data_IF_106416201039
#
_entry.id   IF_106416201039
#
_cell.length_a   1.000
_cell.length_b   1.000
_cell.length_c   1.000
_cell.angle_alpha   90.00
_cell.angle_beta   90.00
_cell.angle_gamma   90.00
#
_symmetry.space_group_name_H-M   'P 1'
#
loop_
_entity.id
_entity.type
_entity.pdbx_description
1 polymer ?
#
# COMPACT_ATOMS: atom_id res chain seq x y z
N UNK A 1 1.54 46.32 10.07
CA UNK A 1 1.89 44.94 10.04
C UNK A 1 1.24 44.72 8.78
N UNK A 2 2.52 44.27 7.84
CA UNK A 2 2.09 43.78 6.17
C UNK A 2 2.07 42.24 6.27
N UNK A 3 0.71 42.04 5.53
CA UNK A 3 0.72 40.53 4.83
C UNK A 3 1.51 40.33 3.88
N UNK A 4 2.43 39.51 3.60
CA UNK A 4 3.32 39.25 2.34
C UNK A 4 2.43 37.87 1.83
N UNK A 5 2.04 37.76 0.52
CA UNK A 5 1.19 36.76 0.01
C UNK A 5 1.67 35.43 0.05
N UNK A 6 3.17 35.09 0.16
CA UNK A 6 3.33 33.62 0.07
C UNK A 6 4.97 33.64 0.79
N UNK A 7 4.82 32.27 1.38
CA UNK A 7 6.73 32.25 2.00
C UNK A 7 7.23 31.89 0.94
N UNK A 8 8.25 31.76 0.42
CA UNK A 8 9.35 31.18 -0.82
C UNK A 8 9.83 29.38 0.04
N UNK A 9 9.94 29.65 1.00
CA UNK A 9 10.65 27.68 1.60
C UNK A 9 9.92 26.95 1.86
N UNK A 10 8.04 27.28 2.50
CA UNK A 10 6.95 26.41 2.34
C UNK A 10 5.52 26.50 1.55
N UNK A 11 5.72 27.66 0.56
CA UNK A 11 4.80 27.80 -0.38
C UNK A 11 3.52 28.03 -0.09
N UNK A 12 2.76 27.95 1.43
CA UNK A 12 1.74 28.39 1.98
C UNK A 12 1.24 30.04 2.04
N UNK A 13 -0.24 30.19 1.79
CA UNK A 13 -0.62 31.83 1.61
C UNK A 13 -0.62 32.02 2.88
N UNK A 14 -0.47 31.51 4.16
CA UNK A 14 -0.89 31.70 5.68
C UNK A 14 0.21 31.83 6.94
N UNK A 15 1.44 31.81 6.79
CA UNK A 15 2.49 32.12 7.33
C UNK A 15 2.54 33.06 7.93
N UNK A 16 2.30 33.49 9.62
CA UNK A 16 2.65 34.19 10.45
C UNK A 16 4.36 34.21 10.65
N UNK A 17 4.83 34.98 10.32
CA UNK A 17 6.48 35.45 10.71
C UNK A 17 6.79 36.12 11.40
N UNK A 18 7.04 35.95 12.98
CA UNK A 18 7.71 36.99 13.75
C UNK A 18 8.72 37.48 13.75
N UNK A 19 8.60 38.36 13.02
CA UNK A 19 9.58 39.72 12.74
C UNK A 19 10.57 39.81 13.92
N UNK A 20 11.69 39.25 14.46
CA UNK A 20 12.97 39.81 15.05
C UNK A 20 14.13 39.52 13.96
N UNK A 21 14.97 40.96 14.08
CA UNK A 21 16.07 40.64 12.76
C UNK A 21 16.80 39.85 13.20
N UNK A 22 17.66 39.45 11.39
CA UNK A 22 18.78 39.19 11.25
C UNK A 22 19.55 38.12 11.72
N UNK A 23 19.11 37.14 11.61
CA UNK A 23 19.35 35.59 11.13
C UNK A 23 18.21 34.27 10.92
N UNK A 24 19.31 33.84 9.64
CA UNK A 24 18.38 32.57 9.03
C UNK A 24 18.53 31.57 9.77
N UNK A 25 18.04 31.60 11.12
CA UNK A 25 17.19 30.66 11.69
C UNK A 25 15.90 30.50 12.65
N UNK A 26 14.91 30.67 11.43
CA UNK A 26 13.80 30.73 12.11
C UNK A 26 13.04 29.42 11.95
N UNK A 27 13.09 28.40 12.81
CA UNK A 27 12.48 27.20 12.60
C UNK A 27 10.54 27.61 12.63
N UNK A 28 10.22 27.18 10.95
CA UNK A 28 8.85 26.90 11.00
C UNK A 28 8.42 25.83 11.67
N UNK A 29 7.60 25.71 12.87
CA UNK A 29 6.70 24.98 13.52
C UNK A 29 5.34 24.86 12.85
N UNK A 30 5.24 24.11 12.30
CA UNK A 30 4.06 23.31 11.42
C UNK A 30 3.44 22.72 12.46
N UNK A 31 2.10 23.34 12.94
CA UNK A 31 1.60 23.48 14.65
C UNK A 31 0.52 22.17 13.97
N UNK A 32 0.69 21.49 12.51
CA UNK A 32 -0.29 19.91 12.81
C UNK A 32 0.49 19.18 11.94
N UNK A 33 1.70 18.52 12.46
CA UNK A 33 2.06 16.56 12.26
C UNK A 33 0.64 15.72 12.20
N UNK A 34 0.36 15.42 11.69
CA UNK A 34 -0.77 14.43 11.79
C UNK A 34 0.19 13.22 11.54
N UNK A 35 0.47 12.77 12.90
CA UNK A 35 1.33 11.59 13.11
C UNK A 35 0.45 10.62 12.63
N UNK A 36 1.26 9.44 10.87
CA UNK A 36 0.13 8.91 10.93
C UNK A 36 1.45 7.66 11.48
N UNK A 37 0.82 6.76 12.63
CA UNK A 37 2.06 5.88 12.98
C UNK A 37 1.39 4.78 12.28
N UNK A 38 2.09 4.55 11.01
CA UNK A 38 2.21 2.95 10.65
C UNK A 38 3.07 2.09 11.43
N UNK A 39 2.68 1.05 11.84
CA UNK A 39 3.70 0.23 12.63
C UNK A 39 4.57 -0.33 12.09
N UNK A 40 6.05 0.11 12.02
CA UNK A 40 6.93 -0.32 11.30
C UNK A 40 6.56 -2.25 11.59
N UNK A 41 6.95 -3.37 10.11
CA UNK A 41 6.89 -4.34 10.72
C UNK A 41 8.15 -4.70 11.38
N UNK A 42 7.64 -5.98 12.36
CA UNK A 42 8.43 -6.74 13.51
C UNK A 42 9.75 -6.96 12.95
N UNK A 43 10.65 -7.15 13.31
CA UNK A 43 12.16 -6.99 13.03
C UNK A 43 12.18 -8.32 12.88
N UNK A 44 12.92 -9.48 11.87
CA UNK A 44 13.12 -10.49 11.59
C UNK A 44 14.17 -11.24 12.69
N UNK A 45 13.67 -12.15 13.44
CA UNK A 45 14.92 -13.01 14.10
C UNK A 45 16.26 -13.09 13.77
N UNK A 46 17.45 -12.62 14.76
CA UNK A 46 19.25 -12.65 14.55
C UNK A 46 19.25 -14.36 14.22
N UNK A 47 19.81 -14.24 13.23
CA UNK A 47 20.55 -15.67 12.51
C UNK A 47 21.66 -15.73 13.54
N UNK A 48 21.17 -17.61 13.88
CA UNK A 48 21.97 -18.48 14.68
C UNK A 48 23.43 -17.98 14.06
N UNK A 49 24.14 -18.03 15.44
CA UNK A 49 25.55 -18.10 15.48
C UNK A 49 26.38 -19.59 14.69
N UNK A 50 27.23 -18.90 14.21
CA UNK A 50 27.94 -19.93 13.27
C UNK A 50 28.63 -21.10 14.60
N UNK A 51 29.19 -22.22 14.27
CA UNK A 51 29.70 -23.15 14.62
C UNK A 51 31.20 -22.98 14.94
N UNK A 52 31.70 -22.68 15.99
CA UNK A 52 33.09 -22.82 16.95
C UNK A 52 34.31 -23.93 15.56
N UNK A 53 34.85 -23.12 15.02
CA UNK A 53 35.57 -24.14 14.29
C UNK A 53 36.53 -25.20 15.10
N UNK A 54 36.64 -26.31 14.54
CA UNK A 54 37.56 -27.21 15.01
C UNK A 54 39.23 -26.92 16.04
N UNK A 55 39.50 -27.47 16.95
CA UNK A 55 40.80 -27.09 17.07
C UNK A 55 41.90 -27.80 16.63
N UNK A 56 43.25 -26.95 16.09
CA UNK A 56 43.84 -27.51 14.72
C UNK A 56 44.40 -29.15 15.60
N UNK A 57 45.83 -29.76 15.06
CA UNK A 57 45.65 -31.03 15.16
C UNK A 57 47.44 -31.01 16.24
N UNK A 58 47.54 -31.27 17.56
CA UNK A 58 48.93 -30.90 17.93
C UNK A 58 49.97 -31.66 16.90
N UNK A 59 50.33 -30.83 17.11
CA UNK A 59 52.08 -30.98 16.07
C UNK A 59 52.82 -32.55 16.66
N UNK A 60 53.39 -33.48 15.48
CA UNK A 60 53.59 -34.55 16.17
C UNK A 60 55.29 -34.45 16.78
N UNK A 61 55.11 -34.98 18.35
CA UNK A 61 56.37 -34.82 19.02
C UNK A 61 57.67 -35.21 18.42
N UNK A 62 58.59 -34.66 18.30
CA UNK A 62 60.26 -34.79 17.93
C UNK A 62 60.61 -36.28 18.64
N UNK A 63 60.66 -37.35 17.76
CA UNK A 63 61.51 -38.29 18.90
C UNK A 63 63.05 -38.21 19.26
N UNK A 64 63.22 -38.65 20.46
CA UNK A 64 64.50 -38.36 21.20
C UNK A 64 65.75 -38.64 20.27
N UNK A 65 66.65 -37.36 20.12
CA UNK A 65 67.74 -37.38 19.64
C UNK A 65 68.57 -36.39 19.99
N UNK A 66 69.79 -36.84 20.02
CA UNK A 66 70.88 -35.79 20.66
C UNK A 66 70.89 -34.39 19.91
N UNK A 67 70.74 -33.54 21.60
CA UNK A 67 70.80 -32.17 21.02
C UNK A 67 70.78 -30.88 19.75
N UNK A 68 69.32 -31.57 19.19
CA UNK A 68 68.63 -30.99 17.87
C UNK A 68 67.49 -30.38 17.72
N UNK A 69 67.01 -29.60 17.63
CA UNK A 69 66.22 -28.45 16.93
C UNK A 69 64.86 -28.57 17.76
N UNK A 70 64.24 -27.52 18.62
CA UNK A 70 62.99 -27.27 18.92
C UNK A 70 61.68 -27.52 17.57
N UNK A 71 60.95 -28.09 17.84
CA UNK A 71 59.67 -28.62 17.42
C UNK A 71 59.02 -27.25 16.51
N UNK A 72 58.68 -27.74 15.51
CA UNK A 72 57.73 -26.79 15.15
C UNK A 72 56.74 -26.23 15.66
N UNK A 73 56.33 -25.19 15.63
CA UNK A 73 54.70 -24.68 16.04
C UNK A 73 53.41 -25.49 15.44
N UNK A 74 52.28 -25.64 15.95
CA UNK A 74 51.45 -26.60 15.27
C UNK A 74 50.87 -24.82 14.58
N UNK A 75 50.06 -25.71 13.12
CA UNK A 75 49.31 -24.63 12.56
C UNK A 75 48.13 -23.90 13.01
N UNK A 76 47.59 -22.64 12.74
CA UNK A 76 46.54 -21.82 13.32
C UNK A 76 45.85 -22.75 13.03
N UNK A 77 44.14 -23.19 13.86
CA UNK A 77 42.75 -23.75 13.41
C UNK A 77 42.27 -22.86 12.59
N UNK A 78 41.56 -23.22 11.14
CA UNK A 78 40.83 -22.28 10.16
C UNK A 78 39.45 -21.29 11.03
N UNK A 79 39.22 -20.26 10.60
CA UNK A 79 38.56 -19.26 10.92
C UNK A 79 36.78 -20.28 10.56
N UNK A 80 35.77 -20.09 11.33
CA UNK A 80 34.79 -20.74 11.13
C UNK A 80 33.74 -19.86 10.41
N UNK A 81 32.98 -20.57 9.94
CA UNK A 81 32.39 -20.02 8.61
C UNK A 81 31.67 -18.93 9.58
N UNK A 82 30.86 -18.09 8.95
CA UNK A 82 30.14 -17.02 9.18
C UNK A 82 28.65 -17.56 9.02
N UNK A 83 27.98 -17.07 10.34
CA UNK A 83 27.12 -17.83 10.33
C UNK A 83 25.67 -16.69 9.36
N UNK A 84 24.32 -17.56 8.75
CA UNK A 84 23.81 -16.97 7.87
C UNK A 84 22.72 -15.54 8.44
N UNK A 85 22.67 -14.88 7.15
CA UNK A 85 21.70 -13.77 7.84
C UNK A 85 20.38 -14.00 8.06
N UNK A 86 19.73 -13.58 8.96
CA UNK A 86 18.04 -14.04 9.54
C UNK A 86 17.20 -13.81 8.53
N UNK A 87 16.21 -14.28 8.11
CA UNK A 87 15.10 -13.57 7.59
C UNK A 87 14.64 -12.00 7.61
N UNK A 88 14.79 -11.39 6.80
CA UNK A 88 13.78 -10.00 7.24
C UNK A 88 12.80 -10.39 7.48
N UNK A 89 11.90 -9.72 8.27
CA UNK A 89 10.48 -10.02 8.93
C UNK A 89 9.05 -9.46 7.63
N UNK A 90 8.34 -10.03 7.73
CA UNK A 90 7.28 -9.46 7.06
C UNK A 90 7.07 -8.10 7.15
N UNK A 91 7.04 -7.18 6.20
CA UNK A 91 6.44 -5.51 6.49
C UNK A 91 5.07 -5.51 6.96
N UNK A 92 5.10 -5.29 7.91
CA UNK A 92 3.36 -4.99 8.39
C UNK A 92 3.08 -3.33 7.41
N UNK A 93 2.44 -3.42 6.75
CA UNK A 93 2.02 -2.49 6.26
C UNK A 93 1.24 -2.54 4.82
N UNK A 94 0.71 -1.82 4.04
CA UNK A 94 -0.39 -2.09 2.51
C UNK A 94 0.74 -1.85 1.93
N UNK A 95 0.73 -2.72 1.02
CA UNK A 95 1.93 -3.25 0.30
C UNK A 95 2.05 -2.46 -1.31
N UNK A 96 0.38 -1.90 -1.51
CA UNK A 96 0.01 -0.66 -2.51
C UNK A 96 -1.10 -0.59 -2.71
N UNK A 97 -1.06 0.69 -3.48
CA UNK A 97 -2.86 1.21 -3.10
C UNK A 97 -3.20 1.50 -4.58
N UNK A 98 -4.58 1.54 -5.06
CA UNK A 98 -4.61 2.21 -6.47
C UNK A 98 -5.74 3.25 -6.27
N UNK A 99 -6.11 4.20 -6.75
CA UNK A 99 -7.58 5.02 -6.48
C UNK A 99 -7.78 5.09 -8.07
N UNK A 100 -8.99 4.60 -8.14
CA UNK A 100 -9.54 4.32 -9.38
C UNK A 100 -11.27 5.31 -9.19
N UNK A 101 -11.61 6.39 -10.88
CA UNK A 101 -13.06 6.41 -9.56
C UNK A 101 -13.67 7.51 -11.20
N UNK A 102 -14.57 7.97 -11.05
CA UNK A 102 -15.69 8.34 -12.26
C UNK A 102 -16.20 9.44 -12.16
N UNK A 103 -16.43 10.59 -12.28
CA UNK A 103 -16.60 12.01 -12.50
C UNK A 103 -17.83 12.51 -13.19
N UNK A 104 -18.14 11.35 -13.68
CA UNK A 104 -19.54 11.33 -14.85
C UNK A 104 -20.68 10.91 -14.18
N UNK A 105 -21.94 11.51 -15.14
CA UNK A 105 -23.03 10.12 -14.70
C UNK A 105 -23.07 8.93 -15.50
N UNK A 106 -23.98 8.02 -15.22
CA UNK A 106 -24.17 6.40 -15.75
C UNK A 106 -24.98 6.20 -15.68
N UNK A 107 -25.71 5.85 -16.93
CA UNK A 107 -27.07 4.81 -16.67
C UNK A 107 -26.64 3.09 -16.81
N UNK A 108 -27.05 2.75 -15.79
CA UNK A 108 -26.27 1.07 -15.64
C UNK A 108 -27.90 0.07 -15.91
N UNK A 109 -27.70 -0.50 -16.71
CA UNK A 109 -28.89 -1.42 -16.64
C UNK A 109 -28.31 -2.88 -15.60
N UNK A 110 -29.35 -3.76 -15.19
CA UNK A 110 -28.88 -4.96 -14.52
C UNK A 110 -27.52 -5.61 -15.42
N UNK A 111 -26.52 -6.10 -14.60
CA UNK A 111 -24.88 -6.16 -14.61
C UNK A 111 -24.13 -5.66 -15.44
N UNK A 112 -24.82 -4.70 -15.78
CA UNK A 112 -23.98 -3.63 -16.27
C UNK A 112 -22.80 -3.25 -15.60
N UNK A 113 -21.23 -2.73 -16.04
CA UNK A 113 -20.74 -2.96 -15.30
C UNK A 113 -19.93 -1.03 -14.83
N UNK A 114 -19.69 -0.65 -13.92
CA UNK A 114 -19.42 0.56 -13.86
C UNK A 114 -17.97 1.01 -14.67
N UNK A 115 -18.07 2.23 -15.33
CA UNK A 115 -16.97 2.85 -16.35
C UNK A 115 -16.24 3.42 -15.47
N UNK A 116 -14.83 4.14 -15.20
CA UNK A 116 -14.14 4.76 -14.48
C UNK A 116 -13.28 5.67 -15.48
N UNK A 117 -13.44 7.22 -15.75
CA UNK A 117 -12.95 8.20 -16.27
C UNK A 117 -11.73 8.46 -15.78
N UNK A 118 -11.01 8.00 -13.93
CA UNK A 118 -9.77 8.71 -13.43
C UNK A 118 -9.25 8.02 -13.38
N UNK A 119 -8.05 7.77 -13.29
CA UNK A 119 -6.96 7.01 -12.31
C UNK A 119 -6.39 8.06 -11.54
N UNK A 120 -6.99 7.84 -10.26
CA UNK A 120 -6.19 8.52 -9.16
C UNK A 120 -4.48 8.13 -8.87
N UNK A 121 -4.09 8.16 -7.91
CA UNK A 121 -2.48 7.76 -7.20
C UNK A 121 -2.83 6.12 -7.48
N UNK A 122 -1.53 5.45 -8.23
CA UNK A 122 -1.32 4.24 -8.16
C UNK A 122 0.12 4.24 -7.40
N UNK A 123 0.19 2.74 -6.68
CA UNK A 123 1.51 2.62 -5.95
C UNK A 123 1.47 1.07 -5.55
N UNK A 124 2.34 0.24 -6.08
CA UNK A 124 3.35 0.59 -6.91
C UNK A 124 2.71 1.04 -8.54
N UNK A 125 3.57 1.46 -9.29
CA UNK A 125 2.92 1.93 -10.83
C UNK A 125 2.22 0.57 -11.56
N UNK A 126 2.88 -0.61 -11.18
CA UNK A 126 2.47 -1.79 -11.30
C UNK A 126 1.78 -2.44 -10.50
N UNK A 127 0.84 -2.12 -9.61
CA UNK A 127 -0.15 -2.69 -9.30
C UNK A 127 -1.25 -3.21 -9.66
N UNK A 128 -1.70 -2.29 -10.38
CA UNK A 128 -2.99 -2.29 -11.32
C UNK A 128 -2.91 -1.66 -12.64
N UNK A 129 -3.47 -2.39 -13.92
CA UNK A 129 -4.09 -1.59 -14.98
C UNK A 129 -5.17 -1.44 -14.92
N UNK A 130 -5.40 -0.13 -15.66
CA UNK A 130 -6.56 0.54 -15.98
C UNK A 130 -6.81 1.61 -17.00
N UNK A 131 -8.30 1.39 -18.06
CA UNK A 131 -7.97 2.60 -19.30
C UNK A 131 -8.73 3.58 -18.95
N UNK A 132 -8.64 4.63 -18.55
CA UNK A 132 -9.63 5.64 -18.11
C UNK A 132 -11.05 5.54 -19.16
N UNK A 133 -12.55 5.57 -18.86
CA UNK A 133 -13.35 5.53 -19.72
C UNK A 133 -13.57 4.06 -20.04
N UNK A 134 -12.87 3.26 -19.46
CA UNK A 134 -13.41 1.62 -19.21
C UNK A 134 -13.96 1.48 -17.91
N UNK A 135 -14.48 0.15 -17.54
CA UNK A 135 -14.84 -0.94 -16.28
C UNK A 135 -13.76 -1.54 -16.21
N UNK A 136 -13.13 -2.11 -16.80
CA UNK A 136 -11.94 -3.32 -16.32
C UNK A 136 -10.94 -2.81 -15.83
N UNK A 137 -10.49 -3.25 -14.51
CA UNK A 137 -9.17 -3.08 -13.77
C UNK A 137 -8.36 -3.82 -14.17
N UNK A 138 -7.20 -4.61 -14.20
CA UNK A 138 -6.55 -5.78 -14.39
C UNK A 138 -5.26 -5.52 -13.25
N UNK A 139 -5.78 -6.32 -12.28
CA UNK A 139 -4.83 -6.79 -11.19
C UNK A 139 -3.29 -7.44 -11.71
N UNK A 140 -2.52 -6.76 -11.48
CA UNK A 140 -1.03 -6.76 -12.27
C UNK A 140 -0.41 -7.64 -11.40
N UNK A 141 -0.33 -7.45 -10.13
CA UNK A 141 0.05 -8.26 -8.98
C UNK A 141 -0.42 -8.98 -8.10
N UNK A 142 -0.24 -10.64 -8.11
CA UNK A 142 -1.01 -11.55 -7.23
C UNK A 142 -0.82 -10.87 -5.88
N UNK A 143 -1.66 -11.26 -4.86
CA UNK A 143 -2.10 -11.37 -3.67
C UNK A 143 -3.02 -11.15 -2.79
N UNK A 144 -3.38 -11.03 -1.61
CA UNK A 144 -4.71 -10.52 -0.93
C UNK A 144 -4.87 -8.78 -0.62
N UNK A 145 -5.62 -8.52 -0.74
CA UNK A 145 -6.39 -7.33 -1.09
C UNK A 145 -7.77 -6.68 -0.79
N UNK A 146 -7.57 -5.80 -0.16
CA UNK A 146 -9.06 -4.95 0.52
C UNK A 146 -9.07 -4.12 -0.63
N UNK A 147 -10.62 -4.50 -1.06
CA UNK A 147 -10.84 -3.61 -2.15
C UNK A 147 -12.05 -2.70 -1.07
N UNK A 148 -12.31 -1.29 -1.43
CA UNK A 148 -13.33 -0.38 -0.95
C UNK A 148 -14.07 0.08 -2.32
N UNK A 149 -15.45 0.26 -2.14
CA UNK A 149 -15.62 0.98 -2.85
C UNK A 149 -16.96 1.82 -2.97
N UNK A 150 -17.02 3.19 -3.38
CA UNK A 150 -18.40 4.10 -2.84
C UNK A 150 -19.14 4.38 -4.40
N UNK A 151 -20.68 4.37 -4.62
CA UNK A 151 -21.60 4.87 -5.35
C UNK A 151 -22.22 5.52 -4.67
N UNK A 152 -22.79 6.61 -6.03
CA UNK A 152 -23.78 7.44 -5.64
C UNK A 152 -24.77 6.99 -6.48
N UNK A 153 -25.83 6.58 -6.25
CA UNK A 153 -27.20 6.03 -7.24
C UNK A 153 -27.89 7.00 -6.54
N UNK A 154 -28.67 7.15 -7.93
CA UNK A 154 -29.98 8.09 -7.89
C UNK A 154 -30.87 7.54 -8.27
N UNK A 155 -32.06 7.93 -6.97
CA UNK A 155 -33.86 7.14 -5.65
C UNK A 155 -33.51 5.86 -7.16
N UNK A 156 -34.29 4.93 -6.18
CA UNK A 156 -34.52 3.28 -6.28
C UNK A 156 -33.75 2.82 -5.53
N UNK A 157 -34.16 1.19 -5.69
CA UNK A 157 -33.81 -0.04 -4.91
C UNK A 157 -32.23 0.54 -6.04
N UNK A 158 -30.88 0.01 -5.24
CA UNK A 158 -29.78 -0.30 -6.40
C UNK A 158 -28.81 -1.51 -5.36
N UNK A 159 -28.08 -1.61 -5.80
CA UNK A 159 -27.18 -2.87 -5.40
C UNK A 159 -25.87 -2.94 -6.03
N UNK A 160 -24.77 -2.98 -5.59
CA UNK A 160 -23.68 -3.11 -6.72
C UNK A 160 -22.67 -4.38 -6.21
N UNK A 161 -22.07 -5.12 -6.49
CA UNK A 161 -20.92 -5.80 -6.26
C UNK A 161 -19.92 -5.91 -7.33
N UNK A 162 -18.51 -6.44 -6.82
CA UNK A 162 -17.52 -6.54 -7.17
C UNK A 162 -17.27 -7.83 -8.29
N UNK A 163 -16.44 -8.04 -9.07
CA UNK A 163 -16.37 -9.33 -9.43
C UNK A 163 -15.05 -9.33 -10.51
N UNK A 164 -14.54 -10.38 -10.20
CA UNK A 164 -13.55 -10.55 -10.77
C UNK A 164 -13.44 -11.85 -12.34
N UNK A 165 -13.30 -11.24 -13.17
CA UNK A 165 -13.99 -11.90 -14.80
C UNK A 165 -15.31 -11.64 -14.84
N UNK A 166 -15.59 -12.97 -14.71
CA UNK A 166 -17.66 -13.58 -14.79
C UNK A 166 -18.07 -13.77 -13.41
N UNK A 167 -16.93 -13.97 -12.38
CA UNK A 167 -17.39 -14.09 -10.85
C UNK A 167 -17.99 -13.08 -10.31
N UNK A 168 -18.71 -13.41 -9.17
CA UNK A 168 -18.95 -12.21 -8.13
C UNK A 168 -18.43 -12.55 -7.04
N UNK A 169 -17.41 -11.61 -6.28
CA UNK A 169 -16.55 -11.66 -5.43
C UNK A 169 -17.37 -12.01 -4.06
N UNK A 170 -17.85 -13.03 -3.28
CA UNK A 170 -18.52 -13.18 -2.55
C UNK A 170 -18.47 -12.39 -1.28
N UNK A 171 -19.98 -11.70 -0.65
CA UNK A 171 -19.59 -10.68 0.17
C UNK A 171 -19.36 -9.14 -0.33
N UNK A 172 -19.19 -8.60 -1.34
CA UNK A 172 -19.32 -7.97 -2.26
C UNK A 172 -20.36 -7.08 -2.11
N UNK A 173 -21.73 -7.23 -1.92
CA UNK A 173 -22.78 -6.98 -2.27
C UNK A 173 -23.26 -6.05 -1.31
N UNK A 174 -23.22 -4.69 -1.59
CA UNK A 174 -23.91 -3.67 -1.06
C UNK A 174 -24.58 -2.57 -1.73
N UNK A 175 -25.62 -2.35 -0.92
CA UNK A 175 -26.89 -1.48 -1.59
C UNK A 175 -27.76 -2.04 -0.97
N UNK A 176 -28.68 -1.35 -0.52
CA UNK A 176 -30.51 -1.43 -0.45
C UNK A 176 -30.72 -0.37 0.62
N UNK A 177 -31.65 0.71 -0.15
CA UNK A 177 -32.36 1.53 0.51
C UNK A 177 -32.35 3.15 -0.53
N UNK A 178 -34.01 3.61 -0.33
CA UNK A 178 -34.85 4.08 -1.40
C UNK A 178 -33.93 5.63 -1.16
N UNK A 179 -33.02 6.57 -1.88
CA UNK A 179 -32.87 7.81 -1.90
C UNK A 179 -31.16 7.93 -2.36
N UNK A 180 -30.84 9.37 -2.49
CA UNK A 180 -30.01 9.98 -3.06
C UNK A 180 -28.92 9.61 -1.93
N UNK A 181 -27.98 8.34 -1.71
CA UNK A 181 -27.57 8.24 -0.45
C UNK A 181 -25.91 7.42 -1.18
N UNK A 182 -24.98 7.31 -0.50
CA UNK A 182 -23.58 7.03 -0.70
C UNK A 182 -24.14 5.30 -0.28
N UNK A 183 -23.66 4.67 -1.37
CA UNK A 183 -23.59 3.18 -0.61
C UNK A 183 -21.86 2.75 -1.17
N UNK A 184 -21.42 2.75 -0.11
CA UNK A 184 -19.99 1.74 0.20
C UNK A 184 -20.23 0.32 0.70
N UNK A 185 -19.06 -0.02 -0.08
CA UNK A 185 -18.91 -1.56 0.58
C UNK A 185 -17.57 -2.02 0.32
N UNK A 186 -17.27 -3.03 1.55
CA UNK A 186 -15.62 -3.62 1.51
C UNK A 186 -15.40 -5.26 1.21
N UNK A 187 -14.50 -5.56 1.00
CA UNK A 187 -14.27 -6.89 0.82
C UNK A 187 -12.60 -7.31 0.67
N UNK A 188 -12.55 -8.24 1.65
CA UNK A 188 -10.91 -8.88 1.32
C UNK A 188 -11.09 -9.74 0.82
N UNK A 189 -10.46 -10.59 -0.48
CA UNK A 189 -10.16 -10.99 -1.26
C UNK A 189 -8.85 -11.79 -1.84
N UNK A 190 -8.55 -12.31 -2.69
CA UNK A 190 -7.55 -12.94 -3.34
C UNK A 190 -7.44 -12.79 -4.40
N UNK A 191 -6.49 -11.93 -5.35
CA UNK A 191 -6.29 -12.26 -6.62
C UNK A 191 -5.13 -12.95 -7.06
N UNK A 192 -5.05 -13.48 -8.20
CA UNK A 192 -3.51 -13.42 -9.50
C UNK A 192 -3.49 -12.62 -10.43
N UNK A 193 -1.92 -12.53 -10.83
CA UNK A 193 -1.66 -11.67 -11.56
C UNK A 193 -2.17 -12.09 -12.99
N UNK A 194 -3.08 -10.82 -13.77
CA UNK A 194 -4.14 -11.13 -14.77
C UNK A 194 -5.39 -10.74 -14.19
N UNK A 195 -5.81 -10.96 -13.45
CA UNK A 195 -7.02 -10.96 -12.84
C UNK A 195 -7.89 -9.76 -13.38
N UNK A 196 -9.56 -9.62 -13.52
CA UNK A 196 -9.72 -8.34 -13.79
C UNK A 196 -11.02 -7.76 -12.83
N UNK A 197 -10.91 -7.36 -12.18
CA UNK A 197 -11.90 -6.30 -11.51
C UNK A 197 -12.71 -5.92 -11.90
N UNK A 198 -13.96 -5.88 -12.16
CA UNK A 198 -14.92 -4.86 -12.29
C UNK A 198 -16.10 -4.50 -11.18
N UNK A 199 -16.70 -3.25 -11.01
CA UNK A 199 -17.64 -2.88 -9.79
C UNK A 199 -19.39 -2.93 -10.92
N UNK A 200 -20.12 -3.69 -10.42
CA UNK A 200 -21.44 -3.99 -11.31
C UNK A 200 -22.69 -3.62 -10.50
N UNK A 201 -23.39 -2.89 -11.25
CA UNK A 201 -24.65 -3.01 -10.63
C UNK A 201 -25.28 -4.41 -10.92
N UNK A 202 -26.25 -4.69 -9.43
CA UNK A 202 -26.55 -6.10 -9.34
C UNK A 202 -27.68 -5.93 -9.13
N UNK A 203 -28.70 -5.25 -9.00
CA UNK A 203 -30.10 -4.80 -9.42
C UNK A 203 -30.57 -4.21 -10.59
N UNK A 204 -31.99 -3.80 -10.56
CA UNK A 204 -32.38 -3.06 -11.31
C UNK A 204 -31.85 -2.02 -12.35
N UNK A 205 -32.47 -1.34 -13.39
CA UNK A 205 -31.63 -0.51 -13.80
C UNK A 205 -31.50 1.05 -12.70
N UNK A 206 -30.58 1.79 -12.69
CA UNK A 206 -30.23 2.39 -11.95
C UNK A 206 -29.45 3.50 -12.65
N UNK A 207 -29.47 5.54 -12.02
CA UNK A 207 -28.50 6.26 -12.35
C UNK A 207 -27.60 6.02 -11.41
N UNK A 208 -26.51 6.48 -11.86
CA UNK A 208 -24.86 7.20 -11.12
C UNK A 208 -24.87 8.64 -10.88
N UNK A 209 -24.52 9.54 -10.40
CA UNK A 209 -24.08 10.41 -10.54
C UNK A 209 -23.33 11.65 -9.30
N UNK A 210 -22.92 12.12 -9.40
CA UNK A 210 -22.43 13.48 -8.65
C UNK A 210 -23.28 14.09 -8.09
N UNK A 211 -23.14 14.35 -6.76
CA UNK A 211 -24.11 14.71 -5.68
C UNK A 211 -24.46 15.86 -6.56
N UNK A 212 -26.09 15.53 -6.68
CA UNK A 212 -27.01 16.79 -6.75
C UNK A 212 -27.27 17.71 -5.79
N UNK A 213 -27.46 18.98 -5.71
CA UNK A 213 -27.60 20.10 -4.89
C UNK A 213 -27.89 19.83 -3.56
N UNK A 214 -27.51 20.19 -2.34
CA UNK A 214 -27.90 20.32 -1.01
C UNK A 214 -27.13 19.37 -0.08
N UNK A 215 -26.54 18.23 -0.35
CA UNK A 215 -25.25 17.64 0.33
C UNK A 215 -23.79 17.83 -0.13
N UNK A 216 -22.88 18.17 0.93
CA UNK A 216 -21.67 18.70 0.66
C UNK A 216 -21.33 18.16 -0.89
N UNK A 217 -20.08 18.50 -1.24
CA UNK A 217 -19.41 17.90 -2.60
C UNK A 217 -18.80 16.28 -2.62
N UNK A 218 -19.87 15.98 -3.09
CA UNK A 218 -19.27 14.41 -3.56
C UNK A 218 -19.02 14.40 -4.82
N UNK A 219 -17.71 15.34 -5.65
CA UNK A 219 -17.38 15.21 -6.86
C UNK A 219 -17.06 14.56 -7.96
N UNK A 220 -17.54 13.08 -7.17
CA UNK A 220 -17.38 11.51 -8.09
C UNK A 220 -19.10 10.55 -7.80
N UNK A 221 -18.86 10.19 -8.79
CA UNK A 221 -20.50 9.56 -9.14
C UNK A 221 -20.14 8.04 -8.66
N UNK A 222 -18.82 7.39 -8.95
CA UNK A 222 -18.13 6.29 -8.12
C UNK A 222 -16.74 6.08 -7.57
N UNK A 223 -16.36 5.43 -7.09
CA UNK A 223 -14.80 5.01 -6.61
C UNK A 223 -14.30 3.92 -6.53
N UNK A 224 -13.28 3.55 -6.66
CA UNK A 224 -13.09 2.42 -5.70
C UNK A 224 -10.79 2.86 -5.21
N UNK A 225 -11.05 1.94 -4.44
CA UNK A 225 -9.81 2.00 -3.20
C UNK A 225 -9.85 0.76 -3.25
N UNK A 226 -8.35 0.12 -4.04
CA UNK A 226 -7.29 -1.13 -3.74
C UNK A 226 -6.20 -1.29 -3.34
N UNK A 227 -6.28 -2.15 -1.76
CA UNK A 227 -5.25 -2.44 -1.34
C UNK A 227 -4.52 -3.41 -1.31
N UNK A 228 -3.07 -3.86 -1.47
CA UNK A 228 -2.44 -4.61 -1.37
C UNK A 228 -2.20 -4.86 0.05
N UNK A 229 -2.55 -6.04 0.80
CA UNK A 229 -2.29 -6.61 1.84
C UNK A 229 -1.10 -7.75 1.89
N UNK A 230 -1.38 -8.26 1.55
CA UNK A 230 0.24 -9.74 1.26
C UNK A 230 0.20 -10.00 0.21
#
# INVERSE_FOLDING_TARGET
MGYHESCSECGYKKCRCKKKRSSHDSKCKVKNKIKINVPTGATGATGATGATGATGATGATGGAGATGATGATGATGATGATGATGATGATGGILGFANIFDTTQQTLALNAAVTFNTNGPIFPPNLVTHIPGTAPITINQGGTYLITYEVFPQQGTSAFALFNGAAQIPGSNFGSGSGNQTYSGQVITTFVAGDVLTLRNIDGTTVIQNSVSGAGPAVVSASLVIEKLA
#
